data_IF_901610175167
#
_entry.id   IF_901610175167
#
_cell.length_a   1.000
_cell.length_b   1.000
_cell.length_c   1.000
_cell.angle_alpha   90.00
_cell.angle_beta   90.00
_cell.angle_gamma   90.00
#
_symmetry.space_group_name_H-M   'P 1'
#
loop_
_entity.id
_entity.type
_entity.pdbx_description
1 polymer ?
#
# COMPACT_ATOMS: atom_id res chain seq x y z
N UNK A 1 9.02 21.85 18.47
CA UNK A 1 10.53 21.93 17.87
C UNK A 1 10.85 20.72 17.78
N UNK A 2 11.01 20.08 16.55
CA UNK A 2 11.89 18.86 16.16
C UNK A 2 13.32 18.83 17.17
N UNK A 3 13.35 17.97 17.80
CA UNK A 3 14.92 17.94 18.35
C UNK A 3 15.89 17.55 17.40
N UNK A 4 16.54 18.16 16.73
CA UNK A 4 17.02 17.44 15.73
C UNK A 4 18.73 16.80 15.84
N UNK A 5 18.95 16.94 17.66
CA UNK A 5 19.85 16.04 18.18
C UNK A 5 19.17 14.45 17.92
N UNK A 6 17.91 14.36 18.64
CA UNK A 6 16.80 12.89 18.49
C UNK A 6 17.35 12.26 17.40
N UNK A 7 17.10 13.32 16.44
CA UNK A 7 17.12 12.82 14.66
C UNK A 7 18.21 11.98 14.34
N UNK A 8 19.60 12.68 14.84
CA UNK A 8 20.84 12.28 14.31
C UNK A 8 21.29 10.79 15.45
N UNK A 9 20.22 10.40 16.17
CA UNK A 9 20.87 9.24 16.80
C UNK A 9 20.31 7.99 16.50
N UNK A 10 19.25 8.33 15.49
CA UNK A 10 18.31 7.31 15.09
C UNK A 10 18.89 6.52 14.12
N UNK A 11 19.14 4.85 14.09
CA UNK A 11 19.39 4.14 13.36
C UNK A 11 18.69 4.05 11.72
N UNK A 12 16.98 3.66 11.98
CA UNK A 12 16.43 2.82 11.24
C UNK A 12 15.10 4.15 11.04
N UNK A 13 14.93 4.40 9.72
CA UNK A 13 14.00 5.30 9.78
C UNK A 13 13.11 4.87 8.63
N UNK A 14 11.74 4.94 8.48
CA UNK A 14 10.44 4.63 8.28
C UNK A 14 9.74 6.09 7.51
N UNK A 15 10.27 5.53 6.18
CA UNK A 15 9.15 6.62 5.29
C UNK A 15 8.24 6.45 4.48
N UNK A 16 7.08 7.27 4.83
CA UNK A 16 5.76 6.83 3.44
C UNK A 16 6.30 7.56 2.34
N UNK A 17 5.49 7.04 1.18
CA UNK A 17 6.00 7.39 -0.45
C UNK A 17 5.30 8.21 -0.30
N UNK A 18 4.37 8.24 -0.93
CA UNK A 18 2.80 9.12 -1.96
C UNK A 18 2.70 10.03 -0.83
N UNK A 19 3.31 11.59 -1.61
CA UNK A 19 3.09 12.62 -0.91
C UNK A 19 4.17 13.32 0.16
N UNK A 20 5.25 11.84 0.47
CA UNK A 20 5.83 12.09 1.52
C UNK A 20 7.75 12.27 0.62
N UNK A 21 7.70 11.56 0.20
CA UNK A 21 8.87 11.71 -0.44
C UNK A 21 8.75 12.03 -2.21
N UNK A 22 7.58 11.89 -2.87
CA UNK A 22 7.25 12.39 -3.98
C UNK A 22 5.89 12.57 -4.14
N UNK A 23 5.73 13.33 -5.11
CA UNK A 23 3.92 13.23 -5.68
C UNK A 23 3.63 13.22 -6.83
N UNK A 24 3.10 12.35 -7.52
CA UNK A 24 3.31 11.73 -8.78
C UNK A 24 4.32 11.30 -9.33
N UNK A 25 4.96 12.03 -10.20
CA UNK A 25 6.33 11.60 -10.86
C UNK A 25 7.25 12.13 -10.06
N UNK A 26 7.44 13.40 -9.34
CA UNK A 26 8.37 14.31 -8.77
C UNK A 26 8.35 14.36 -7.67
N UNK A 27 9.73 13.75 -7.49
CA UNK A 27 10.67 13.83 -6.05
C UNK A 27 10.12 14.98 -5.15
N UNK A 28 10.05 14.80 -4.23
CA UNK A 28 10.29 16.32 -3.48
C UNK A 28 12.28 16.87 -3.06
N UNK A 29 12.14 18.26 -3.21
CA UNK A 29 13.67 18.59 -3.38
C UNK A 29 14.43 17.96 -2.09
N UNK A 30 15.56 17.74 -1.65
CA UNK A 30 16.23 17.16 -0.44
C UNK A 30 16.17 15.84 -0.48
N UNK A 31 14.48 15.29 -1.05
CA UNK A 31 14.91 13.66 -0.91
C UNK A 31 16.30 12.67 -0.49
N UNK A 32 16.83 12.64 -1.77
CA UNK A 32 17.89 12.58 -2.40
C UNK A 32 19.18 12.78 -1.49
N UNK A 33 19.45 14.04 -0.88
CA UNK A 33 20.34 14.15 -0.35
C UNK A 33 20.06 13.56 1.59
N UNK A 34 18.96 13.69 2.23
CA UNK A 34 18.26 12.66 2.81
C UNK A 34 18.82 11.35 3.07
N UNK A 35 18.08 10.91 2.36
CA UNK A 35 18.42 9.00 1.88
C UNK A 35 20.23 8.79 2.39
N UNK A 36 20.57 9.33 1.42
CA UNK A 36 22.17 9.53 0.77
C UNK A 36 22.97 9.86 2.66
N UNK A 37 22.12 10.82 3.18
CA UNK A 37 23.07 11.55 4.18
C UNK A 37 22.78 9.76 5.16
N UNK A 38 21.76 9.78 5.55
CA UNK A 38 21.28 8.57 6.81
C UNK A 38 22.67 7.26 6.03
N UNK A 39 21.91 6.69 4.88
CA UNK A 39 23.14 6.09 4.94
C UNK A 39 24.59 6.16 4.71
N UNK A 40 25.31 7.56 4.74
CA UNK A 40 26.27 7.30 5.06
C UNK A 40 26.86 7.84 6.43
N UNK A 41 25.54 8.11 7.68
CA UNK A 41 26.24 7.94 9.07
C UNK A 41 25.96 6.31 9.57
N UNK A 42 25.95 5.34 8.36
CA UNK A 42 25.41 4.15 8.90
C UNK A 42 23.99 3.66 9.36
N UNK A 43 23.29 4.59 9.20
CA UNK A 43 21.92 4.72 8.75
C UNK A 43 21.07 3.68 7.87
N UNK A 44 20.03 3.34 8.24
CA UNK A 44 19.01 2.65 7.39
C UNK A 44 17.63 3.70 7.17
N UNK A 45 17.04 2.49 6.30
CA UNK A 45 15.66 3.14 5.72
C UNK A 45 14.72 2.54 4.90
N UNK A 46 13.24 2.56 5.05
CA UNK A 46 12.75 1.70 4.70
C UNK A 46 11.42 2.51 4.25
N UNK A 47 10.92 1.79 3.41
CA UNK A 47 9.80 2.47 2.65
C UNK A 47 8.48 1.96 3.05
N UNK A 48 7.23 2.71 3.51
CA UNK A 48 6.38 2.19 3.69
C UNK A 48 5.11 2.52 2.98
N UNK A 49 4.29 1.82 2.70
CA UNK A 49 3.08 2.29 1.62
C UNK A 49 1.96 1.66 2.35
N UNK A 50 0.90 2.61 2.30
CA UNK A 50 -0.51 1.86 2.41
C UNK A 50 -1.00 1.90 1.16
N UNK A 51 -0.68 1.56 -0.07
CA UNK A 51 -1.38 1.51 -1.75
C UNK A 51 -1.00 0.35 -2.34
N UNK A 52 -2.10 -0.68 -2.12
CA UNK A 52 -1.76 -1.57 -2.19
C UNK A 52 -2.34 -1.94 -4.14
N UNK A 53 -2.05 -0.97 -4.49
CA UNK A 53 -2.41 -1.32 -6.20
C UNK A 53 -1.15 -1.86 -6.70
N UNK A 54 0.10 -1.72 -6.44
CA UNK A 54 1.09 -1.75 -6.96
C UNK A 54 1.83 -2.75 -6.43
N UNK A 55 2.48 -3.18 -7.30
CA UNK A 55 3.47 -4.40 -6.92
C UNK A 55 5.16 -3.45 -6.17
N UNK A 56 6.20 -4.04 -5.34
CA UNK A 56 7.24 -4.06 -4.81
C UNK A 56 8.15 -3.60 -6.20
N UNK A 57 8.41 -4.14 -7.05
CA UNK A 57 9.16 -4.19 -8.61
C UNK A 57 8.77 -2.92 -9.15
N UNK A 58 7.19 -2.62 -8.97
CA UNK A 58 6.78 -1.09 -9.72
C UNK A 58 6.96 -0.27 -9.01
N UNK A 59 7.43 0.03 -7.52
CA UNK A 59 7.70 0.68 -6.95
C UNK A 59 9.43 1.00 -6.86
N UNK A 60 9.82 0.05 -6.85
CA UNK A 60 11.61 0.02 -7.08
C UNK A 60 12.03 0.64 -8.46
N UNK A 61 10.81 -0.18 -9.70
CA UNK A 61 11.08 1.07 -10.85
C UNK A 61 11.06 2.57 -10.70
N UNK A 62 9.81 2.87 -10.39
CA UNK A 62 9.40 4.48 -10.00
C UNK A 62 10.73 4.98 -9.64
N UNK A 63 11.31 4.56 -7.94
CA UNK A 63 11.77 5.43 -7.78
C UNK A 63 13.52 5.31 -8.04
N UNK A 64 13.57 4.42 -8.76
CA UNK A 64 15.20 4.13 -10.02
C UNK A 64 14.94 5.48 -10.61
N UNK A 65 13.85 5.96 -11.24
CA UNK A 65 13.30 6.46 -12.71
C UNK A 65 13.35 8.03 -11.87
N UNK A 66 13.00 7.79 -10.43
CA UNK A 66 13.75 9.52 -9.93
C UNK A 66 14.72 9.60 -9.82
N UNK A 67 15.84 8.76 -9.82
CA UNK A 67 17.28 8.74 -9.02
C UNK A 67 17.08 8.22 -7.82
N UNK A 68 16.78 7.16 -7.45
CA UNK A 68 16.59 7.00 -5.75
C UNK A 68 17.08 4.97 -6.02
N UNK A 69 18.42 5.13 -5.64
CA UNK A 69 18.87 3.75 -5.78
C UNK A 69 18.14 2.65 -4.54
N UNK A 70 17.41 1.34 -5.23
CA UNK A 70 16.61 0.86 -4.29
C UNK A 70 16.09 -0.43 -4.78
N UNK A 71 16.11 -1.61 -3.64
CA UNK A 71 15.84 -2.77 -3.80
C UNK A 71 14.54 -3.02 -3.69
N UNK A 72 14.20 -4.50 -3.59
CA UNK A 72 12.88 -4.80 -2.81
C UNK A 72 12.73 -4.97 -1.29
N UNK A 73 13.60 -5.45 -0.50
CA UNK A 73 14.18 -5.34 0.39
C UNK A 73 13.44 -3.78 1.28
N UNK A 74 14.02 -3.33 0.74
CA UNK A 74 13.84 -1.51 0.98
C UNK A 74 12.13 -1.11 1.39
N UNK A 75 11.19 -2.19 0.63
CA UNK A 75 9.63 -1.86 1.20
C UNK A 75 9.15 -3.04 1.64
N UNK A 76 8.14 -2.19 2.48
CA UNK A 76 6.88 -2.99 2.71
C UNK A 76 5.78 -2.26 2.81
N UNK A 77 4.74 -3.41 2.09
CA UNK A 77 3.74 -2.47 1.56
C UNK A 77 2.22 -3.25 2.42
N UNK A 78 1.19 -2.31 2.32
CA UNK A 78 -0.25 -2.53 3.31
C UNK A 78 -0.32 -4.36 2.44
N UNK A 79 0.06 -4.76 1.13
CA UNK A 79 -0.06 -6.08 0.63
C UNK A 79 0.92 -7.21 1.17
N UNK A 80 2.06 -6.75 1.72
CA UNK A 80 3.00 -7.84 2.64
C UNK A 80 2.27 -7.70 3.75
N UNK A 81 1.76 -7.05 4.61
CA UNK A 81 1.46 -7.07 5.49
C UNK A 81 -0.04 -7.87 5.40
N UNK A 82 -0.97 -7.96 4.66
CA UNK A 82 -2.10 -8.94 3.90
C UNK A 82 -1.12 -9.73 4.49
N UNK A 83 -0.87 -10.23 3.29
CA UNK A 83 0.07 -11.91 2.65
C UNK A 83 0.38 -12.36 4.81
N UNK A 84 0.92 -11.38 5.09
CA UNK A 84 1.65 -12.28 6.90
C UNK A 84 0.48 -12.72 7.84
N UNK A 85 -0.74 -11.62 7.68
CA UNK A 85 -1.58 -11.40 8.61
C UNK A 85 -2.57 -12.65 7.81
N UNK A 86 -2.52 -12.40 6.77
CA UNK A 86 -3.47 -14.37 5.99
C UNK A 86 -2.97 -15.67 6.36
N UNK A 87 -1.45 -15.57 6.58
CA UNK A 87 -0.73 -16.67 7.02
C UNK A 87 -1.11 -17.12 8.53
N UNK A 88 -1.49 -16.03 9.19
CA UNK A 88 -1.67 -16.64 10.70
C UNK A 88 -3.04 -16.52 11.24
N UNK A 89 -4.04 -15.87 10.16
CA UNK A 89 -5.22 -16.11 10.36
C UNK A 89 -6.39 -16.09 9.73
N UNK A 90 -5.54 -16.37 8.22
CA UNK A 90 -6.33 -16.56 6.88
C UNK A 90 -7.61 -18.52 7.01
N UNK A 91 -6.96 -19.30 7.66
CA UNK A 91 -7.39 -20.08 7.47
C UNK A 91 -7.25 -21.22 6.03
N UNK A 92 -7.11 -22.29 6.09
CA UNK A 92 -6.50 -23.47 4.96
C UNK A 92 -7.54 -23.01 4.00
N UNK A 93 -9.15 -22.77 4.07
CA UNK A 93 -10.30 -23.05 3.08
C UNK A 93 -10.83 -21.55 2.60
N UNK A 94 -9.59 -20.86 2.69
CA UNK A 94 -10.19 -19.11 1.96
C UNK A 94 -10.02 -19.02 0.67
N UNK A 95 -11.34 -18.90 0.35
CA UNK A 95 -11.17 -18.58 -0.97
C UNK A 95 -11.56 -16.78 -1.23
N UNK A 96 -10.66 -15.88 -1.70
CA UNK A 96 -10.29 -14.83 -1.52
C UNK A 96 -11.13 -14.09 -2.76
N UNK A 97 -12.35 -13.46 -2.66
CA UNK A 97 -12.80 -12.30 -3.54
C UNK A 97 -11.90 -11.57 -3.29
N UNK A 98 -11.30 -10.45 -4.43
CA UNK A 98 -9.99 -9.45 -4.29
C UNK A 98 -10.46 -7.98 -4.92
N UNK A 99 -11.62 -7.29 -4.63
CA UNK A 99 -11.68 -6.05 -5.10
C UNK A 99 -10.40 -4.96 -4.80
N UNK A 100 -9.61 -5.26 -5.61
CA UNK A 100 -8.47 -4.73 -5.86
C UNK A 100 -7.64 -4.97 -7.53
N UNK A 101 -6.62 -4.46 -7.74
CA UNK A 101 -5.43 -4.52 -8.97
C UNK A 101 -5.40 -6.03 -9.62
N UNK A 102 -4.83 -6.61 -10.46
CA UNK A 102 -4.20 -7.52 -10.83
C UNK A 102 -3.16 -7.93 -10.06
N UNK A 103 -2.13 -6.29 -10.13
CA UNK A 103 -1.33 -6.44 -9.36
C UNK A 103 -1.26 -7.02 -7.70
N UNK A 104 -2.32 -6.71 -7.42
CA UNK A 104 -2.81 -7.12 -5.76
C UNK A 104 -2.91 -8.54 -5.42
N UNK A 105 -3.98 -9.53 -6.77
CA UNK A 105 -4.22 -10.68 -7.14
C UNK A 105 -3.49 -11.61 -7.40
N UNK A 106 -1.98 -11.28 -8.58
CA UNK A 106 -1.25 -11.77 -8.43
C UNK A 106 -0.09 -11.83 -7.11
N UNK A 107 0.06 -11.03 -6.52
CA UNK A 107 0.62 -10.89 -4.96
C UNK A 107 0.39 -12.09 -4.06
N UNK A 108 -1.14 -11.79 -4.25
CA UNK A 108 -1.57 -13.03 -3.21
C UNK A 108 -1.13 -14.43 -3.93
N UNK A 109 -1.72 -14.30 -4.89
CA UNK A 109 -1.44 -16.03 -5.68
C UNK A 109 0.07 -16.57 -6.00
N UNK A 110 1.00 -15.75 -5.84
CA UNK A 110 2.34 -15.80 -5.51
C UNK A 110 2.79 -16.37 -4.27
N UNK A 111 1.99 -16.06 -3.01
CA UNK A 111 2.07 -16.59 -1.84
C UNK A 111 1.25 -17.40 -1.47
N UNK A 112 0.75 -17.91 -2.26
CA UNK A 112 0.02 -19.25 -2.22
C UNK A 112 -1.63 -18.88 -2.01
N UNK A 113 -2.49 -17.97 -1.79
CA UNK A 113 -3.31 -17.53 -1.65
C UNK A 113 -4.18 -18.16 -2.67
N UNK A 114 -5.97 -18.87 -2.55
CA UNK A 114 -6.86 -18.81 -3.67
C UNK A 114 -7.04 -17.66 -3.77
N UNK A 115 -7.22 -17.29 -4.70
CA UNK A 115 -8.03 -15.84 -5.64
C UNK A 115 -9.37 -16.56 -6.21
N UNK A 116 -10.02 -16.43 -5.91
CA UNK A 116 -11.15 -16.43 -6.59
C UNK A 116 -11.87 -15.80 -7.39
N UNK A 117 -12.10 -16.16 -8.80
CA UNK A 117 -12.62 -15.04 -9.87
C UNK A 117 -14.03 -14.81 -9.73
N UNK A 118 -15.03 -15.66 -9.41
CA UNK A 118 -16.29 -15.13 -9.29
C UNK A 118 -16.48 -15.18 -7.38
N UNK A 119 -17.65 -14.58 -7.17
CA UNK A 119 -17.68 -13.49 -5.74
C UNK A 119 -18.63 -15.50 -5.16
N UNK A 120 -19.52 -16.08 -6.66
CA UNK A 120 -19.90 -17.43 -5.93
C UNK A 120 -18.62 -18.59 -5.35
N UNK A 121 -18.06 -18.42 -5.90
CA UNK A 121 -16.81 -19.40 -5.28
C UNK A 121 -16.06 -18.76 -4.27
N UNK A 122 -16.23 -17.61 -3.53
CA UNK A 122 -15.53 -16.92 -2.43
C UNK A 122 -16.11 -16.95 -1.16
N UNK A 123 -15.26 -17.47 -0.02
CA UNK A 123 -15.70 -17.80 1.35
C UNK A 123 -15.57 -16.29 2.33
N UNK A 124 -14.41 -15.89 1.47
CA UNK A 124 -13.68 -14.16 2.29
C UNK A 124 -13.39 -12.85 1.00
N UNK A 125 -13.58 -11.42 1.61
CA UNK A 125 -13.62 -10.84 0.95
C UNK A 125 -12.27 -9.94 1.11
N UNK A 126 -11.39 -9.37 -0.07
CA UNK A 126 -9.98 -8.31 0.60
C UNK A 126 -10.21 -6.99 -0.58
N UNK A 127 -10.39 -6.45 0.26
CA UNK A 127 -10.46 -4.54 -0.47
C UNK A 127 -8.85 -3.57 -0.45
N UNK A 128 -8.18 -3.65 -1.82
CA UNK A 128 -7.09 -2.92 -1.61
C UNK A 128 -8.05 -1.70 -1.89
N UNK A 129 -6.85 -0.64 -2.80
CA UNK A 129 -7.04 0.42 -3.32
C UNK A 129 -7.02 -0.09 -5.08
N UNK A 130 -7.81 -0.09 -5.37
CA UNK A 130 -8.21 -0.41 -7.05
C UNK A 130 -8.03 0.38 -8.03
N UNK A 131 -7.26 0.61 -8.78
CA UNK A 131 -7.08 1.72 -9.72
C UNK A 131 -7.93 1.28 -10.96
N UNK A 132 -8.23 -0.62 -10.92
CA UNK A 132 -8.81 -0.91 -11.71
C UNK A 132 -10.70 -1.23 -11.72
N UNK A 133 -11.05 -0.50 -10.64
CA UNK A 133 -12.61 -0.77 -10.28
C UNK A 133 -13.31 -0.38 -11.17
N UNK A 134 -14.36 -1.56 -11.07
CA UNK A 134 -15.14 -1.41 -12.10
C UNK A 134 -16.84 -1.21 -11.28
N UNK A 135 -17.72 -1.38 -11.60
CA UNK A 135 -18.83 -1.41 -11.33
C UNK A 135 -19.31 -2.77 -10.61
N UNK A 136 -18.71 -3.98 -11.65
CA UNK A 136 -19.23 -4.92 -11.46
C UNK A 136 -18.24 -5.69 -10.05
N UNK A 137 -17.32 -4.89 -10.33
CA UNK A 137 -16.19 -5.61 -8.80
C UNK A 137 -16.99 -4.84 -7.68
N UNK A 138 -17.50 -3.23 -7.58
CA UNK A 138 -18.20 -2.81 -6.61
C UNK A 138 -19.35 -3.29 -5.53
N UNK A 139 -20.45 -4.26 -7.24
CA UNK A 139 -21.57 -4.94 -6.56
C UNK A 139 -20.86 -6.27 -6.28
N UNK A 140 -20.25 -6.68 -6.83
CA UNK A 140 -19.87 -7.90 -5.89
C UNK A 140 -19.57 -7.82 -4.66
N UNK A 141 -18.66 -7.07 -4.10
CA UNK A 141 -17.89 -6.82 -3.23
C UNK A 141 -19.37 -6.55 -1.86
N UNK A 142 -20.13 -5.00 -2.64
CA UNK A 142 -21.78 -5.24 -1.83
C UNK A 142 -22.34 -6.32 -1.16
N UNK A 143 -22.62 -7.13 -2.48
CA UNK A 143 -22.89 -8.41 -2.13
C UNK A 143 -22.68 -9.41 -0.96
N UNK A 144 -20.99 -9.76 -1.33
CA UNK A 144 -20.58 -10.31 -0.24
C UNK A 144 -20.46 -10.12 0.89
N UNK A 145 -20.38 -8.86 1.40
CA UNK A 145 -20.55 -7.86 2.51
C UNK A 145 -21.77 -8.25 2.95
N UNK A 146 -23.15 -8.12 2.12
CA UNK A 146 -24.55 -8.38 2.71
C UNK A 146 -24.47 -9.66 3.22
N UNK A 147 -23.76 -10.76 2.86
CA UNK A 147 -23.89 -11.91 3.24
C UNK A 147 -23.10 -12.64 4.65
N UNK A 148 -22.58 -11.17 5.24
CA UNK A 148 -21.47 -11.25 6.18
C UNK A 148 -20.31 -12.40 6.60
N UNK A 149 -20.13 -12.60 5.22
CA UNK A 149 -18.76 -13.14 5.36
C UNK A 149 -17.30 -12.35 5.54
N UNK A 150 -16.33 -13.07 6.14
CA UNK A 150 -14.63 -12.30 6.43
C UNK A 150 -14.58 -11.33 5.58
N UNK A 151 -14.50 -9.91 5.57
CA UNK A 151 -13.93 -9.17 5.14
C UNK A 151 -12.42 -8.65 5.65
N UNK A 152 -11.64 -7.78 5.30
CA UNK A 152 -10.02 -7.45 5.40
C UNK A 152 -9.88 -6.10 4.56
N UNK A 153 -9.34 -4.86 4.78
CA UNK A 153 -8.71 -4.20 3.76
C UNK A 153 -7.51 -3.70 3.75
N UNK A 154 -6.94 -3.35 2.87
CA UNK A 154 -5.67 -2.99 3.30
C UNK A 154 -5.08 -1.76 3.31
N UNK A 155 -6.52 -0.30 3.73
CA UNK A 155 -6.06 0.47 4.27
C UNK A 155 -7.82 1.18 4.61
N UNK A 156 -7.19 1.91 5.91
CA UNK A 156 -8.63 2.33 6.09
C UNK A 156 -8.75 3.78 5.76
N UNK A 157 -8.23 4.11 4.54
CA UNK A 157 -8.37 5.85 3.71
C UNK A 157 -9.31 6.43 2.94
N UNK A 158 -9.91 7.33 3.59
CA UNK A 158 -11.29 8.24 3.02
C UNK A 158 -10.85 8.58 1.67
N UNK A 159 -9.82 9.11 1.90
CA UNK A 159 -9.23 9.76 0.51
C UNK A 159 -7.90 9.42 0.18
N UNK A 160 -7.47 10.04 -1.66
CA UNK A 160 -6.04 9.43 -1.96
C UNK A 160 -5.61 10.92 -2.02
N UNK A 161 -4.01 11.15 -1.74
CA UNK A 161 -3.81 12.04 -1.90
C UNK A 161 -3.65 12.16 -3.69
N UNK A 162 -4.02 12.84 -4.40
CA UNK A 162 -3.90 13.48 -5.63
C UNK A 162 -3.88 14.86 -5.99
N UNK A 163 -2.88 14.45 -7.62
CA UNK A 163 -2.16 15.88 -8.11
C UNK A 163 -3.21 16.82 -8.50
N UNK A 164 -4.75 16.19 -9.04
CA UNK A 164 -5.88 17.05 -9.50
C UNK A 164 -6.88 16.70 -8.77
N UNK A 165 -7.08 16.48 -7.51
CA UNK A 165 -8.11 16.72 -6.43
C UNK A 165 -7.78 16.77 -5.07
N UNK A 166 -8.09 17.67 -4.66
CA UNK A 166 -8.10 18.10 -3.21
C UNK A 166 -9.21 18.05 -3.13
N UNK A 167 -9.70 16.41 -2.86
CA UNK A 167 -10.99 16.11 -1.94
C UNK A 167 -11.05 17.32 -1.16
N UNK A 168 -12.24 18.26 -0.48
CA UNK A 168 -12.13 18.00 0.71
C UNK A 168 -12.26 17.45 1.50
N UNK A 169 -11.25 17.25 2.98
CA UNK A 169 -11.88 16.27 3.57
C UNK A 169 -12.80 16.55 4.88
N UNK A 170 -14.34 14.83 5.02
CA UNK A 170 -15.31 16.04 5.49
C UNK A 170 -14.64 16.50 6.78
N UNK A 171 -13.61 16.97 6.91
CA UNK A 171 -13.19 18.05 8.40
C UNK A 171 -13.20 19.54 7.56
N UNK A 172 -12.58 19.29 6.45
CA UNK A 172 -12.64 20.50 5.83
C UNK A 172 -14.12 21.19 5.68
N UNK A 173 -15.03 20.57 5.94
CA UNK A 173 -16.48 21.15 5.42
C UNK A 173 -16.92 21.40 6.64
N UNK A 174 -16.18 21.74 7.86
CA UNK A 174 -16.78 22.61 9.36
C UNK A 174 -15.75 23.44 9.32
N UNK A 175 -15.52 24.19 8.74
CA UNK A 175 -14.71 25.32 8.61
C UNK A 175 -15.31 26.61 8.00
#
# INVERSE_FOLDING_TARGET
MVDHNLLQRKKLFLFDLDGTLYLGDRLFPGVRELLSAIRARGGQYRFLTNNSSRSVAAYVQKLTRLGVATEAGDFLTSVDVLIHYLREHGGEDRRYYVCGTESMKSQLRAAGFTVAERREDANALLMGFDTELTFQKLEDACILLGQGIPYLATNPDWVCPCLLYTSPSPRDAHE
#
